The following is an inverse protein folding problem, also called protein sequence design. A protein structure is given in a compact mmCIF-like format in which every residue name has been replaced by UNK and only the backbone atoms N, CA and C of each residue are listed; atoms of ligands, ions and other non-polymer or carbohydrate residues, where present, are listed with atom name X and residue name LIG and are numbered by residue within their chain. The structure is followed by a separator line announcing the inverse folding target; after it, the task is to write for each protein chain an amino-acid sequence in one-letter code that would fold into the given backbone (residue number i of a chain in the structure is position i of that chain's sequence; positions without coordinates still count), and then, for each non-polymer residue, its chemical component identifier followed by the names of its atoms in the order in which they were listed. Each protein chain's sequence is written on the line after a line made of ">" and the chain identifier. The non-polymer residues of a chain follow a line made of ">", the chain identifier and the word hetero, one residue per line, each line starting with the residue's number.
data_IF_897964929984
#
_entry.id   IF_897964929984
#
_cell.length_a   1.000
_cell.length_b   1.000
_cell.length_c   1.000
_cell.angle_alpha   90.00
_cell.angle_beta   90.00
_cell.angle_gamma   90.00
#
_symmetry.space_group_name_H-M   'P 1'
#
loop_
_entity.id
_entity.type
_entity.pdbx_description
1 polymer ?
#
# COMPACT_ATOMS: atom_id res chain seq x y z
N UNK A 1 -16.43 -3.66 -8.78
CA UNK A 1 -14.81 -4.03 -8.74
C UNK A 1 -14.09 -5.28 -9.23
N UNK A 2 -13.56 -5.89 -10.14
CA UNK A 2 -13.24 -6.43 -10.66
C UNK A 2 -11.39 -6.72 -10.53
N UNK A 3 -10.55 -7.32 -10.03
CA UNK A 3 -9.22 -7.77 -10.04
C UNK A 3 -8.91 -9.24 -10.49
N UNK A 4 -8.07 -8.94 -11.51
CA UNK A 4 -7.50 -10.06 -12.14
C UNK A 4 -5.74 -10.41 -11.79
N UNK A 5 -5.27 -11.14 -11.69
CA UNK A 5 -3.64 -11.33 -11.60
C UNK A 5 -3.42 -12.17 -13.00
N UNK A 6 -2.50 -11.33 -13.13
CA UNK A 6 -1.92 -11.99 -14.93
C UNK A 6 -0.63 -13.37 -14.13
N UNK A 7 -0.13 -13.13 -13.11
CA UNK A 7 0.83 -13.99 -12.38
C UNK A 7 0.08 -15.45 -11.60
N UNK A 8 -1.03 -14.70 -10.99
CA UNK A 8 -1.81 -16.25 -10.06
C UNK A 8 -2.72 -17.06 -11.11
N UNK A 9 -3.39 -16.36 -11.95
CA UNK A 9 -4.53 -16.94 -12.88
C UNK A 9 -5.87 -16.31 -11.94
N UNK A 10 -5.61 -15.42 -10.87
CA UNK A 10 -7.23 -15.46 -10.04
C UNK A 10 -7.88 -13.83 -10.18
N UNK A 11 -9.20 -14.50 -10.14
CA UNK A 11 -9.83 -13.19 -10.51
C UNK A 11 -10.99 -13.12 -9.80
N UNK A 12 -11.02 -11.57 -9.37
CA UNK A 12 -12.39 -11.16 -8.29
C UNK A 12 -13.19 -10.59 -8.30
N UNK A 13 -14.46 -10.90 -8.00
CA UNK A 13 -15.21 -9.46 -8.70
C UNK A 13 -16.28 -9.13 -7.15
N UNK A 14 -15.91 -7.88 -6.86
CA UNK A 14 -15.79 -7.40 -5.75
C UNK A 14 -17.80 -6.42 -6.46
N UNK A 15 -18.59 -6.69 -5.33
CA UNK A 15 -20.26 -5.79 -5.80
C UNK A 15 -20.43 -5.42 -4.31
N UNK A 16 -19.81 -3.72 -4.65
CA UNK A 16 -20.44 -2.34 -3.99
C UNK A 16 -22.27 -2.27 -4.19
N UNK A 17 -22.38 -2.36 -2.83
CA UNK A 17 -24.21 -2.10 -2.70
C UNK A 17 -24.58 -1.10 -1.39
N UNK A 18 -25.46 -0.96 -1.07
CA UNK A 18 -26.10 -0.45 0.05
C UNK A 18 -26.32 -1.87 0.72
N UNK A 19 -25.88 -1.98 2.10
CA UNK A 19 -26.96 -2.75 3.09
C UNK A 19 -28.59 -3.27 3.00
N UNK A 20 -28.76 -4.11 3.11
CA UNK A 20 -30.18 -4.50 2.41
C UNK A 20 -30.62 -6.17 1.87
N UNK A 21 -31.53 -6.45 1.33
CA UNK A 21 -31.96 -7.83 0.42
C UNK A 21 -31.32 -7.83 -0.82
N UNK A 22 -30.59 -8.91 -1.18
CA UNK A 22 -29.63 -8.95 -1.60
C UNK A 22 -29.96 -10.50 -2.42
N UNK A 23 -30.40 -10.42 -3.76
CA UNK A 23 -30.01 -12.27 -4.15
C UNK A 23 -28.91 -12.90 -4.20
N UNK A 24 -28.28 -12.82 -3.19
CA UNK A 24 -26.60 -13.90 -2.78
C UNK A 24 -26.87 -15.30 -3.84
N UNK A 25 -27.37 -16.08 -3.64
CA UNK A 25 -27.16 -17.29 -4.62
C UNK A 25 -27.17 -17.13 -6.45
N UNK A 26 -28.24 -16.01 -6.78
CA UNK A 26 -27.70 -16.30 -8.08
C UNK A 26 -26.80 -15.22 -8.37
N UNK A 27 -26.22 -14.21 -8.23
CA UNK A 27 -25.17 -13.29 -8.59
C UNK A 27 -23.77 -14.14 -8.46
N UNK A 28 -23.72 -14.87 -6.95
CA UNK A 28 -22.92 -15.58 -6.84
C UNK A 28 -22.31 -16.85 -7.87
N UNK A 29 -23.90 -17.91 -8.17
CA UNK A 29 -23.54 -18.62 -9.49
C UNK A 29 -23.52 -17.86 -10.32
N UNK A 30 -24.01 -16.93 -10.91
CA UNK A 30 -23.83 -16.45 -12.32
C UNK A 30 -22.14 -15.76 -11.96
N UNK A 31 -21.75 -15.17 -11.73
CA UNK A 31 -20.75 -14.69 -11.64
C UNK A 31 -19.31 -15.74 -11.70
N UNK A 32 -19.18 -16.71 -10.73
CA UNK A 32 -18.55 -17.45 -10.89
C UNK A 32 -18.43 -18.83 -12.09
N UNK A 33 -19.86 -18.56 -12.56
CA UNK A 33 -19.95 -19.29 -13.55
C UNK A 33 -19.19 -19.04 -15.14
N UNK A 34 -20.19 -17.58 -15.03
CA UNK A 34 -19.70 -16.40 -16.10
C UNK A 34 -18.01 -16.56 -16.58
N UNK A 35 -17.77 -16.25 -15.27
CA UNK A 35 -16.42 -15.56 -15.67
C UNK A 35 -15.04 -16.74 -14.60
N UNK A 36 -15.41 -16.93 -13.72
CA UNK A 36 -14.75 -17.90 -13.46
C UNK A 36 -14.08 -17.65 -12.46
N UNK A 37 -14.87 -16.73 -11.35
CA UNK A 37 -14.03 -15.98 -10.47
C UNK A 37 -13.87 -16.89 -8.94
N UNK A 38 -12.52 -16.28 -9.26
CA UNK A 38 -12.10 -17.68 -7.87
C UNK A 38 -12.18 -17.27 -6.26
N UNK A 39 -13.21 -15.98 -6.36
CA UNK A 39 -13.83 -14.87 -5.03
C UNK A 39 -15.11 -13.95 -5.76
N UNK A 40 -15.44 -13.88 -4.80
CA UNK A 40 -17.43 -13.09 -5.37
C UNK A 40 -17.63 -12.72 -3.70
N UNK A 41 -17.70 -11.43 -3.83
CA UNK A 41 -17.96 -10.62 -2.56
C UNK A 41 -18.76 -9.55 -2.73
N UNK A 42 -19.49 -9.44 -2.10
CA UNK A 42 -20.66 -8.09 -1.73
C UNK A 42 -19.85 -7.28 -0.56
N UNK A 43 -19.53 -5.94 -0.97
CA UNK A 43 -19.09 -5.27 -0.27
C UNK A 43 -20.43 -3.96 -0.04
N UNK A 44 -20.62 -3.98 1.39
CA UNK A 44 -21.72 -3.18 1.99
C UNK A 44 -21.12 -1.80 2.07
N UNK A 45 -21.65 -0.69 1.62
CA UNK A 45 -20.88 0.91 1.66
C UNK A 45 -21.98 1.63 1.74
N UNK A 46 -21.93 2.64 2.28
CA UNK A 46 -22.62 3.85 2.20
C UNK A 46 -22.52 4.21 0.46
N UNK A 47 -23.36 5.23 0.12
CA UNK A 47 -22.91 5.66 -1.37
C UNK A 47 -22.49 6.93 -1.13
N UNK A 48 -22.22 7.70 -2.40
CA UNK A 48 -21.25 9.05 -2.22
C UNK A 48 -19.37 8.60 -2.02
N UNK A 49 -18.69 9.62 -1.99
CA UNK A 49 -17.70 10.10 -2.35
C UNK A 49 -16.62 9.08 -1.36
N UNK A 50 -17.22 9.32 -0.15
CA UNK A 50 -16.49 8.76 1.46
C UNK A 50 -17.38 7.94 1.26
N UNK A 51 -17.17 6.40 1.06
CA UNK A 51 -17.72 5.14 0.92
C UNK A 51 -17.22 4.40 2.22
N UNK A 52 -17.75 4.67 3.35
CA UNK A 52 -17.88 4.21 4.25
C UNK A 52 -18.15 2.74 4.59
N UNK A 53 -17.44 1.52 4.14
CA UNK A 53 -17.79 0.21 4.40
C UNK A 53 -17.88 -0.11 5.45
N UNK A 54 -19.36 -0.66 5.83
CA UNK A 54 -20.04 -1.55 6.97
C UNK A 54 -19.65 -3.15 6.99
N UNK A 55 -19.02 -3.39 6.10
CA UNK A 55 -18.91 -5.30 5.87
C UNK A 55 -18.56 -5.46 4.61
N UNK A 56 -18.50 -6.70 4.75
CA UNK A 56 -18.12 -7.88 3.38
C UNK A 56 -18.84 -9.27 3.51
N UNK A 57 -19.42 -9.67 2.41
CA UNK A 57 -20.09 -10.55 2.79
C UNK A 57 -19.54 -11.34 1.43
N UNK A 58 -19.01 -12.58 1.76
CA UNK A 58 -18.34 -13.90 0.85
C UNK A 58 -19.65 -14.20 -0.12
N UNK A 59 -20.00 -14.50 -1.42
CA UNK A 59 -20.71 -14.90 -1.85
C UNK A 59 -20.38 -15.92 -2.51
N UNK A 60 -19.03 -16.27 -2.77
CA UNK A 60 -18.18 -17.70 -3.36
C UNK A 60 -16.67 -17.22 -3.52
N UNK A 61 -15.93 -18.44 -3.01
CA UNK A 61 -14.87 -18.77 -3.15
C UNK A 61 -14.33 -17.97 -1.69
N UNK A 62 -13.18 -17.54 -1.53
CA UNK A 62 -12.04 -17.26 -0.60
C UNK A 62 -12.70 -16.07 -0.28
N UNK A 63 -12.63 -15.24 -0.53
CA UNK A 63 -12.93 -13.61 -0.11
C UNK A 63 -11.94 -12.82 -0.14
N UNK A 64 -10.82 -13.27 -0.81
CA UNK A 64 -9.95 -12.55 -0.85
C UNK A 64 -9.27 -12.75 -2.43
N UNK A 65 -8.25 -12.13 -2.69
CA UNK A 65 -7.61 -12.19 -4.11
C UNK A 65 -6.28 -12.38 -4.00
N UNK A 66 -5.48 -13.09 -4.81
CA UNK A 66 -3.98 -13.54 -4.40
C UNK A 66 -3.42 -12.89 -5.55
N UNK A 67 -2.40 -11.81 -5.14
CA UNK A 67 -1.19 -11.47 -6.32
C UNK A 67 0.19 -12.01 -5.74
N UNK A 68 1.48 -11.65 -6.93
CA UNK A 68 2.75 -11.74 -6.45
C UNK A 68 3.17 -11.10 -6.90
N UNK A 69 4.25 -10.34 -6.05
CA UNK A 69 5.59 -9.08 -6.56
C UNK A 69 6.64 -10.21 -6.30
N UNK A 70 7.27 -10.60 -7.71
CA UNK A 70 8.67 -10.85 -7.42
C UNK A 70 8.67 -12.04 -6.37
N UNK A 71 8.81 -12.61 -4.98
CA UNK A 71 8.57 -13.78 -4.38
C UNK A 71 7.45 -13.59 -3.81
N UNK A 72 7.27 -12.34 -3.39
CA UNK A 72 6.38 -11.69 -2.34
C UNK A 72 4.90 -12.36 -2.35
N UNK A 73 3.63 -13.06 -1.61
CA UNK A 73 2.81 -12.97 -2.22
C UNK A 73 1.85 -12.43 -1.35
N UNK A 74 1.09 -12.28 -2.19
CA UNK A 74 0.03 -11.43 -0.90
C UNK A 74 -1.69 -11.18 -1.51
N UNK A 75 -2.53 -11.41 -0.15
CA UNK A 75 -3.51 -11.58 -0.70
C UNK A 75 -4.74 -10.45 0.26
N UNK A 76 -5.26 -10.10 -0.70
CA UNK A 76 -5.73 -8.68 -0.37
C UNK A 76 -7.57 -8.63 -0.58
N UNK A 77 -8.03 -8.28 0.66
CA UNK A 77 -9.63 -8.73 0.40
C UNK A 77 -10.48 -7.10 -0.24
N UNK A 78 -11.60 -7.22 -0.96
CA UNK A 78 -11.79 -6.37 -1.84
C UNK A 78 -11.80 -4.78 -1.64
N UNK A 79 -12.01 -4.69 -0.14
CA UNK A 79 -12.10 -2.62 0.42
C UNK A 79 -10.58 -2.34 0.05
N UNK A 80 -9.88 -3.62 0.40
CA UNK A 80 -7.67 -2.92 0.85
C UNK A 80 -7.62 -2.56 -1.04
N UNK A 81 -6.50 -1.46 -0.57
CA UNK A 81 -6.00 -1.30 -1.73
C UNK A 81 -4.80 -2.20 -2.54
N UNK A 82 -4.76 -2.04 -3.50
CA UNK A 82 -3.24 -2.94 -4.40
C UNK A 82 -3.02 -2.22 -5.50
N UNK A 83 -1.87 -2.30 -5.70
CA UNK A 83 -0.92 -1.55 -7.17
C UNK A 83 -1.70 -2.59 -8.18
N UNK A 84 -2.33 -1.75 -9.05
CA UNK A 84 -3.35 -2.06 -10.13
C UNK A 84 -2.37 -2.77 -11.46
N UNK A 85 -0.78 -2.52 -11.18
CA UNK A 85 -0.09 -2.65 -12.34
C UNK A 85 0.85 -3.53 -11.57
N UNK A 86 1.11 -5.15 -11.57
CA UNK A 86 1.82 -5.56 -10.80
C UNK A 86 2.99 -6.00 -11.38
N UNK A 87 3.27 -5.52 -12.69
CA UNK A 87 4.40 -5.38 -12.94
C UNK A 87 5.62 -3.97 -12.81
N UNK A 88 5.09 -3.27 -12.79
CA UNK A 88 5.37 -2.24 -12.18
C UNK A 88 5.97 -1.87 -11.11
N UNK A 89 4.72 -2.29 -10.12
CA UNK A 89 4.80 -2.58 -8.61
C UNK A 89 6.04 -2.97 -8.53
N UNK A 90 6.57 -4.71 -9.10
CA UNK A 90 7.52 -4.97 -8.63
C UNK A 90 8.73 -3.97 -8.62
N UNK A 91 8.97 -3.07 -9.91
CA UNK A 91 10.28 -2.46 -10.30
C UNK A 91 10.24 -1.47 -9.34
N UNK A 92 8.74 -0.60 -8.90
CA UNK A 92 8.57 0.44 -7.79
C UNK A 92 9.83 -0.72 -6.36
N UNK A 93 9.15 -1.21 -6.35
CA UNK A 93 9.52 -2.24 -4.65
C UNK A 93 11.01 -2.40 -5.08
N UNK A 94 11.48 -2.62 -6.60
CA UNK A 94 13.11 -3.13 -6.37
C UNK A 94 13.61 -1.73 -6.08
N UNK A 95 12.98 -0.82 -6.95
CA UNK A 95 14.07 0.40 -6.94
C UNK A 95 14.08 0.80 -5.43
N UNK A 96 12.83 0.97 -4.49
CA UNK A 96 12.99 1.52 -3.41
C UNK A 96 13.66 0.51 -2.27
N UNK A 97 13.47 -0.42 -2.68
CA UNK A 97 14.38 -1.29 -1.39
C UNK A 97 16.16 -0.92 -2.09
N UNK A 98 16.54 -1.13 -3.46
CA UNK A 98 17.64 -0.72 -3.99
C UNK A 98 18.27 0.53 -3.41
N UNK A 99 17.25 1.61 -3.31
CA UNK A 99 17.66 3.04 -3.20
C UNK A 99 18.15 2.60 -1.28
N UNK A 100 17.53 2.41 -0.89
CA UNK A 100 17.92 2.23 0.80
C UNK A 100 18.65 1.86 1.40
N UNK A 101 19.68 1.06 0.69
CA UNK A 101 20.71 0.75 0.52
C UNK A 101 20.21 -0.82 1.70
N UNK A 102 21.77 -0.85 2.57
CA UNK A 102 21.58 -1.88 3.53
C UNK A 102 20.70 -1.85 4.35
N UNK A 103 19.92 -2.86 4.52
CA UNK A 103 18.39 -2.86 5.10
C UNK A 103 18.69 -3.86 6.44
N UNK A 104 19.99 -4.81 6.62
CA UNK A 104 20.33 -5.85 7.51
C UNK A 104 20.07 -5.15 8.93
N UNK A 105 19.29 -5.45 9.67
CA UNK A 105 19.59 -4.96 10.95
C UNK A 105 18.59 -3.13 11.02
N UNK A 106 18.96 -2.46 10.00
CA UNK A 106 17.86 -1.78 9.89
C UNK A 106 16.58 -1.59 10.58
N UNK A 107 16.54 -0.27 11.35
CA UNK A 107 14.97 0.35 11.73
C UNK A 107 14.21 1.33 10.84
N UNK A 108 13.35 0.55 9.99
CA UNK A 108 12.42 1.10 9.33
C UNK A 108 10.99 1.15 9.46
N UNK A 109 10.56 2.46 9.32
CA UNK A 109 9.03 2.53 9.07
C UNK A 109 8.76 2.54 7.61
N UNK A 110 7.53 2.01 7.39
CA UNK A 110 6.71 2.31 6.01
C UNK A 110 5.14 2.71 6.36
N UNK A 111 5.32 4.32 5.95
CA UNK A 111 3.69 5.11 6.36
C UNK A 111 2.87 4.92 5.38
N UNK A 112 2.07 4.62 5.60
CA UNK A 112 0.70 4.16 4.42
C UNK A 112 0.80 3.01 3.67
N UNK A 113 0.95 2.02 4.96
CA UNK A 113 1.86 0.58 4.70
C UNK A 113 0.98 0.03 3.62
N UNK A 114 -0.45 0.23 3.33
CA UNK A 114 -1.49 -0.64 2.92
C UNK A 114 -1.73 -2.14 3.42
N UNK A 115 -1.60 -3.36 2.07
CA UNK A 115 -1.25 -4.60 2.70
C UNK A 115 -0.08 -4.86 2.74
N UNK A 116 1.08 -4.01 2.59
CA UNK A 116 2.31 -4.40 3.45
C UNK A 116 3.07 -4.42 1.82
N UNK A 117 3.35 -3.77 0.76
CA UNK A 117 3.92 -3.75 -0.57
C UNK A 117 5.75 -3.64 -0.75
N UNK A 118 5.68 -2.41 0.64
CA UNK A 118 6.96 -2.05 0.77
C UNK A 118 7.40 -2.76 2.05
N UNK A 119 6.72 -3.17 3.04
CA UNK A 119 6.78 -3.66 4.29
C UNK A 119 7.45 -4.74 4.15
N UNK A 120 6.76 -6.03 3.52
CA UNK A 120 7.45 -7.45 3.41
C UNK A 120 8.75 -7.53 2.66
N UNK A 121 8.77 -6.94 1.31
CA UNK A 121 10.33 -6.79 0.96
C UNK A 121 10.90 -5.68 1.91
N UNK A 122 11.41 -5.37 2.46
CA UNK A 122 11.85 -4.44 3.51
C UNK A 122 12.21 -5.75 4.28
N UNK A 123 11.55 -5.77 5.18
CA UNK A 123 11.39 -7.42 6.33
C UNK A 123 12.58 -8.61 5.68
N UNK A 124 12.39 -9.13 4.59
CA UNK A 124 12.75 -10.47 4.07
C UNK A 124 14.14 -9.46 3.62
N UNK A 125 14.50 -8.22 3.53
CA UNK A 125 16.00 -7.88 3.58
C UNK A 125 17.04 -7.52 4.49
N UNK A 126 16.30 -7.99 5.84
CA UNK A 126 16.51 -7.96 6.78
C UNK A 126 16.44 -6.76 7.86
N UNK A 127 15.33 -6.06 7.21
CA UNK A 127 15.21 -4.91 8.16
C UNK A 127 14.17 -4.65 9.50
N UNK A 128 14.58 -4.38 10.49
CA UNK A 128 13.12 -4.59 11.72
C UNK A 128 12.15 -3.27 10.99
N UNK A 129 11.18 -3.53 10.73
CA UNK A 129 10.23 -2.93 10.09
C UNK A 129 8.94 -2.62 11.04
N UNK A 130 8.80 -1.25 11.41
CA UNK A 130 7.02 -0.84 11.86
C UNK A 130 6.81 -0.08 10.85
N UNK A 131 5.18 -1.02 10.13
CA UNK A 131 4.08 -0.63 9.15
C UNK A 131 3.09 0.15 9.73
N UNK A 132 2.76 1.42 9.49
CA UNK A 132 1.82 2.08 10.19
C UNK A 132 0.94 1.98 9.15
N UNK A 133 -0.46 2.02 8.92
CA UNK A 133 -1.79 2.15 7.99
C UNK A 133 -3.15 2.38 9.03
N UNK A 134 -4.10 3.19 8.40
CA UNK A 134 -5.29 3.46 9.20
C UNK A 134 -6.50 2.29 8.69
N UNK A 135 -6.37 1.92 7.65
CA UNK A 135 -7.57 1.22 7.25
C UNK A 135 -7.64 -0.27 7.47
N UNK A 136 -8.55 -0.60 8.71
CA UNK A 136 -8.83 -1.82 9.10
C UNK A 136 -8.81 -2.60 8.32
N UNK A 137 -9.14 -2.63 7.12
CA UNK A 137 -8.98 -4.16 6.11
C UNK A 137 -7.47 -4.42 5.91
N UNK A 138 -6.34 -3.44 5.42
CA UNK A 138 -5.25 -3.14 4.74
C UNK A 138 -4.02 -4.06 6.38
N UNK A 139 -4.71 -3.52 7.49
CA UNK A 139 -3.95 -3.68 8.30
C UNK A 139 -4.25 -5.20 8.61
N UNK A 140 -5.21 -5.79 8.66
CA UNK A 140 -5.26 -7.27 8.15
C UNK A 140 -4.52 -7.67 7.74
N UNK A 141 -4.92 -6.70 6.35
CA UNK A 141 -4.35 -7.88 5.28
C UNK A 141 -2.80 -8.02 5.21
N UNK A 142 -2.18 -6.86 5.89
CA UNK A 142 -0.78 -6.35 6.05
C UNK A 142 -0.34 -8.00 7.11
N UNK A 143 -0.84 -7.88 8.17
CA UNK A 143 -0.74 -8.80 9.08
C UNK A 143 -0.97 -10.65 8.70
N UNK A 144 -1.81 -10.54 8.16
CA UNK A 144 -2.14 -12.08 7.12
C UNK A 144 -0.73 -12.21 6.16
N UNK A 145 -0.32 -11.07 5.18
CA UNK A 145 0.49 -11.36 4.27
C UNK A 145 2.29 -11.11 4.69
N UNK A 146 2.09 -10.91 6.18
CA UNK A 146 3.82 -10.95 6.99
C UNK A 146 3.78 -12.43 7.55
N UNK A 147 2.81 -12.89 8.32
CA UNK A 147 2.68 -14.41 8.13
C UNK A 147 2.85 -15.10 7.25
N UNK A 148 2.30 -14.87 6.13
CA UNK A 148 1.99 -15.76 4.75
C UNK A 148 3.20 -15.67 4.07
N UNK A 149 4.25 -14.67 4.42
CA UNK A 149 5.42 -14.70 3.82
C UNK A 149 7.02 -14.77 5.21
N UNK A 150 6.65 -15.54 6.14
CA UNK A 150 7.26 -15.47 7.06
C UNK A 150 8.20 -14.79 7.82
N UNK A 151 7.81 -13.12 7.95
CA UNK A 151 8.53 -11.99 8.47
C UNK A 151 7.68 -11.47 9.72
N UNK A 152 8.40 -10.93 10.17
CA UNK A 152 8.30 -10.15 11.60
C UNK A 152 8.01 -9.13 11.23
N UNK A 153 6.80 -7.82 11.27
CA UNK A 153 6.88 -6.57 11.22
C UNK A 153 5.71 -6.01 12.56
N UNK A 154 5.74 -5.18 12.94
CA UNK A 154 5.44 -4.46 13.51
C UNK A 154 4.04 -3.54 13.10
N UNK A 155 3.16 -4.14 13.13
CA UNK A 155 1.69 -3.66 12.77
C UNK A 155 0.85 -2.73 13.04
N UNK A 156 1.22 -1.70 13.31
CA UNK A 156 0.15 -0.34 13.96
C UNK A 156 -0.92 0.15 13.15
N UNK A 157 -1.79 -0.06 13.68
CA UNK A 157 -3.22 0.88 13.35
C UNK A 157 -3.68 1.66 13.30
N UNK A 158 -2.85 2.88 12.34
CA UNK A 158 -3.20 3.83 12.84
C UNK A 158 -2.73 5.28 11.90
N UNK A 159 -3.46 6.77 12.42
CA UNK A 159 -2.87 7.70 11.55
C UNK A 159 -1.64 8.17 11.58
N UNK A 160 -0.78 8.13 9.82
CA UNK A 160 0.30 8.20 9.75
C UNK A 160 1.16 9.25 10.63
N UNK A 161 0.18 10.22 10.33
CA UNK A 161 1.43 11.66 10.90
C UNK A 161 1.32 11.46 12.79
N UNK A 162 0.27 10.46 13.59
CA UNK A 162 0.05 10.34 14.57
C UNK A 162 1.06 9.40 15.03
N UNK A 163 0.85 8.60 14.49
CA UNK A 163 1.92 7.20 14.95
C UNK A 163 3.35 7.92 14.52
N UNK A 164 3.52 8.45 13.52
CA UNK A 164 5.05 9.01 13.60
C UNK A 164 5.43 9.56 14.72
N UNK A 165 4.72 10.29 15.01
CA UNK A 165 5.19 11.43 16.41
C UNK A 165 5.46 10.49 17.22
N UNK A 166 5.41 9.31 17.42
CA UNK A 166 5.78 8.34 18.71
C UNK A 166 7.21 7.40 18.26
N UNK A 167 7.66 7.10 17.09
CA UNK A 167 8.87 6.70 16.23
C UNK A 167 10.05 7.38 16.45
N UNK A 168 11.30 6.98 16.90
CA UNK A 168 12.62 7.69 17.28
C UNK A 168 13.52 6.63 16.43
N UNK A 169 14.80 7.51 16.09
CA UNK A 169 15.91 6.51 16.13
C UNK A 169 15.45 5.85 15.09
N UNK A 170 14.88 6.47 13.51
CA UNK A 170 14.77 5.57 12.49
C UNK A 170 16.16 5.65 11.20
N UNK A 171 16.54 4.96 11.05
CA UNK A 171 17.57 4.81 10.01
C UNK A 171 17.09 5.03 8.43
N UNK A 172 15.67 4.52 8.16
CA UNK A 172 15.02 4.77 6.79
C UNK A 172 13.62 4.99 6.91
N UNK A 173 12.97 5.39 5.96
CA UNK A 173 11.42 5.98 6.23
C UNK A 173 10.62 5.80 4.81
N UNK A 174 9.69 5.03 4.47
CA UNK A 174 9.24 5.10 3.08
C UNK A 174 7.62 5.50 3.20
N UNK A 175 7.26 6.29 2.41
CA UNK A 175 6.48 7.04 2.41
C UNK A 175 5.60 6.74 1.25
N UNK A 176 4.42 5.97 1.22
CA UNK A 176 3.53 6.13 -0.02
C UNK A 176 1.87 6.64 0.01
N UNK A 177 1.98 8.35 0.44
CA UNK A 177 0.92 9.09 0.95
C UNK A 177 0.11 8.54 -0.46
N UNK A 178 -1.63 9.26 0.08
CA UNK A 178 -2.63 9.30 -1.09
C UNK A 178 -2.41 10.49 -1.54
N UNK A 179 -3.27 10.29 -3.00
CA UNK A 179 -3.20 11.69 -3.98
C UNK A 179 -2.91 13.35 -3.61
N UNK A 180 -3.12 13.43 -2.04
CA UNK A 180 -3.35 14.84 -1.68
C UNK A 180 -1.79 14.93 -0.93
N UNK A 181 -0.72 14.46 -1.42
CA UNK A 181 0.47 14.24 -0.47
C UNK A 181 0.67 14.25 1.18
N UNK A 182 2.16 14.73 1.42
CA UNK A 182 1.99 14.65 2.78
C UNK A 182 1.28 15.78 3.15
N UNK A 183 -0.10 15.62 4.52
CA UNK A 183 -0.09 16.66 4.90
C UNK A 183 0.81 17.59 6.12
N UNK A 184 -0.04 18.70 6.22
CA UNK A 184 0.89 19.67 6.85
C UNK A 184 1.40 19.17 8.08
N UNK A 185 2.93 19.79 8.64
CA UNK A 185 3.70 19.04 9.94
C UNK A 185 4.37 17.78 9.87
N UNK A 186 3.73 16.61 8.66
CA UNK A 186 4.34 15.58 8.35
C UNK A 186 5.87 15.59 7.92
N UNK A 187 6.30 16.19 7.18
CA UNK A 187 8.01 16.13 6.90
C UNK A 187 8.38 16.78 7.89
N UNK A 188 8.11 17.89 9.22
CA UNK A 188 9.16 17.84 9.83
C UNK A 188 8.76 16.94 11.01
N UNK A 189 8.12 16.29 10.96
CA UNK A 189 7.99 14.59 12.12
C UNK A 189 8.83 13.78 11.25
N UNK A 190 9.28 13.57 10.35
CA UNK A 190 9.84 12.51 9.58
C UNK A 190 10.76 12.82 10.08
N UNK A 191 11.56 14.66 10.06
CA UNK A 191 12.77 15.49 10.42
C UNK A 191 13.19 15.07 11.60
N UNK A 192 11.91 15.00 12.77
CA UNK A 192 12.52 14.69 13.71
C UNK A 192 12.70 13.16 14.60
N UNK A 193 11.97 11.92 13.67
CA UNK A 193 12.67 10.60 13.79
C UNK A 193 13.94 10.82 13.84
N UNK A 194 14.86 11.57 13.09
CA UNK A 194 16.28 10.62 12.38
C UNK A 194 16.84 10.33 11.30
N UNK A 195 15.46 9.87 10.68
CA UNK A 195 15.80 8.82 9.48
C UNK A 195 16.92 9.84 9.16
N UNK A 196 18.05 8.56 8.31
CA UNK A 196 18.82 9.12 7.19
C UNK A 196 18.49 9.60 5.88
N UNK A 197 17.81 8.86 5.42
CA UNK A 197 16.86 8.36 4.47
C UNK A 197 16.00 8.34 4.46
N UNK A 198 15.04 8.94 3.27
CA UNK A 198 13.48 8.61 3.07
C UNK A 198 13.17 8.51 1.60
N UNK A 199 12.84 6.68 1.34
CA UNK A 199 11.95 7.34 -0.03
C UNK A 199 10.75 7.13 0.14
N UNK A 200 10.34 8.50 -0.80
CA UNK A 200 8.91 9.03 -1.00
C UNK A 200 8.73 8.35 -2.70
N UNK A 201 7.36 7.64 -2.41
CA UNK A 201 6.25 7.48 -3.55
C UNK A 201 5.37 8.68 -3.60
N UNK A 202 4.97 8.70 -4.75
CA UNK A 202 3.93 9.55 -4.68
C UNK A 202 2.94 9.62 -6.42
N UNK A 203 1.65 9.42 -6.34
CA UNK A 203 0.98 9.04 -7.33
C UNK A 203 0.44 10.71 -8.28
N UNK A 204 0.98 11.59 -7.71
CA UNK A 204 0.07 13.29 -8.55
C UNK A 204 1.82 13.93 -8.14
N UNK A 205 2.63 14.22 -9.34
CA UNK A 205 3.60 15.13 -9.65
C UNK A 205 3.63 16.58 -8.98
N UNK A 206 2.12 17.33 -8.83
CA UNK A 206 2.17 18.84 -8.38
C UNK A 206 2.53 18.67 -6.82
N UNK A 207 1.91 17.36 -5.60
CA UNK A 207 1.29 17.37 -4.75
C UNK A 207 3.55 17.18 -4.16
N UNK A 208 3.56 16.23 -4.86
CA UNK A 208 5.44 15.65 -5.11
C UNK A 208 6.41 16.93 -4.90
N UNK A 209 5.99 17.69 -6.23
CA UNK A 209 7.05 19.47 -5.94
C UNK A 209 6.81 19.93 -4.90
N UNK A 210 5.54 20.13 -4.33
CA UNK A 210 5.65 20.79 -3.13
C UNK A 210 6.00 20.12 -2.09
N UNK A 211 6.31 18.56 -1.58
CA UNK A 211 6.22 18.39 -0.53
C UNK A 211 8.20 17.99 -0.93
N UNK A 212 8.68 17.66 -2.30
CA UNK A 212 10.12 17.94 -2.15
C UNK A 212 10.97 19.56 -1.72
N UNK A 213 10.09 20.44 -1.95
CA UNK A 213 10.48 22.25 -1.16
C UNK A 213 10.19 21.54 0.56
N UNK A 214 9.20 20.65 0.82
CA UNK A 214 9.06 20.99 2.47
C UNK A 214 10.07 20.09 2.67
N UNK A 215 10.79 19.03 2.35
CA UNK A 215 12.00 18.26 2.94
C UNK A 215 13.19 18.82 2.62
N UNK A 216 13.35 19.68 1.64
CA UNK A 216 14.66 20.61 1.38
C UNK A 216 14.90 21.79 2.42
N UNK A 217 13.18 22.55 3.07
CA UNK A 217 13.01 23.08 4.51
C UNK A 217 13.07 22.54 5.68
N UNK A 218 12.95 21.45 6.07
CA UNK A 218 13.09 20.44 6.90
C UNK A 218 14.52 19.69 6.77
N UNK A 219 15.71 20.15 6.19
CA UNK A 219 16.76 19.42 6.13
C UNK A 219 17.40 18.42 5.22
N UNK A 220 16.56 17.67 4.07
CA UNK A 220 16.58 16.91 3.01
C UNK A 220 16.75 17.41 1.94
N UNK A 221 17.56 16.70 1.04
CA UNK A 221 17.75 16.62 -0.11
C UNK A 221 17.39 15.58 -0.86
N UNK A 222 16.85 16.20 -2.29
CA UNK A 222 16.97 15.32 -3.41
C UNK A 222 18.23 14.80 -3.83
N UNK A 223 18.26 12.85 -3.58
CA UNK A 223 19.10 12.47 -4.09
C UNK A 223 18.87 12.10 -5.68
N UNK A 224 17.47 11.62 -6.04
CA UNK A 224 17.09 11.04 -6.98
C UNK A 224 15.89 10.91 -7.41
N UNK A 225 14.61 11.09 -8.66
CA UNK A 225 13.69 11.09 -8.58
C UNK A 225 13.58 9.95 -9.85
N UNK A 226 12.61 9.16 -9.79
CA UNK A 226 12.08 8.16 -10.82
C UNK A 226 11.04 8.16 -11.33
N UNK A 227 10.50 8.31 -12.68
CA UNK A 227 8.76 8.29 -13.07
C UNK A 227 8.72 7.14 -12.96
N UNK A 228 7.48 6.62 -12.82
CA UNK A 228 6.88 4.94 -12.86
C UNK A 228 5.72 5.46 -13.59
N UNK A 229 5.86 4.54 -14.89
CA UNK A 229 4.43 4.19 -15.59
C UNK A 229 3.39 3.10 -15.40
N UNK A 230 2.60 3.52 -14.02
CA UNK A 230 1.83 2.86 -13.20
C UNK A 230 0.57 2.47 -13.83
N UNK A 231 0.14 3.83 -14.38
CA UNK A 231 -0.87 3.79 -15.35
C UNK A 231 -1.27 3.96 -16.78
N UNK A 232 -0.36 3.60 -17.48
CA UNK A 232 -0.19 3.02 -18.82
C UNK A 232 -1.50 4.11 -19.91
N UNK A 233 -1.03 4.57 -20.72
CA UNK A 233 -2.40 5.33 -21.78
C UNK A 233 -3.23 6.60 -20.84
N UNK A 234 -2.58 7.09 -19.61
CA UNK A 234 -3.10 7.95 -18.93
C UNK A 234 -2.36 8.95 -18.39
N UNK A 235 -3.05 10.22 -18.08
CA UNK A 235 -1.59 11.32 -17.57
C UNK A 235 -1.48 11.11 -16.18
N UNK A 236 -1.37 10.26 -15.38
CA UNK A 236 -1.26 9.27 -13.93
C UNK A 236 0.24 9.20 -13.82
N UNK A 237 1.06 9.56 -13.43
CA UNK A 237 2.40 9.19 -13.08
C UNK A 237 3.05 9.04 -12.00
N UNK A 238 3.09 7.61 -11.07
CA UNK A 238 4.07 7.88 -10.48
C UNK A 238 5.40 7.73 -10.52
N UNK A 239 5.89 8.60 -9.41
CA UNK A 239 7.60 9.21 -8.86
C UNK A 239 7.97 8.66 -7.52
N UNK A 240 8.97 7.80 -7.72
CA UNK A 240 9.63 7.04 -6.77
C UNK A 240 11.37 8.41 -6.59
N UNK A 241 11.40 9.08 -4.88
CA UNK A 241 11.99 9.59 -5.04
C UNK A 241 13.01 9.56 -3.77
N UNK A 242 14.05 9.21 -3.59
CA UNK A 242 14.96 9.38 -2.23
C UNK A 242 15.24 10.80 -2.10
N UNK A 243 15.25 11.00 -0.33
CA UNK A 243 15.60 12.00 -0.01
C UNK A 243 16.99 11.66 1.36
N UNK A 244 17.82 12.30 1.05
CA UNK A 244 18.96 12.27 2.50
C UNK A 244 19.35 13.04 3.22
N UNK A 245 19.45 13.06 4.26
CA UNK A 245 19.48 13.85 5.24
C UNK A 245 20.96 14.65 5.57
N UNK A 246 21.04 15.99 4.90
CA UNK A 246 22.25 16.93 5.43
C UNK A 246 22.06 16.78 6.82
#
# INVERSE_FOLDING_TARGET
>A
GVRHSMVTGELEVALWTKPGAFPRGLFAKTLSTAVKATSVVRVLADPGKARKIKGVEILDGRGYWRERIGDVAYSTQAPSFFQVNTAQAGKLVDFVREGLGNLDGAYVADLYAGGGTFSIPLALAGADVVAVESAKSSVRDLRFNADSNGVEIDVVGGDAARELAMLEDLDALVVDPPRAGLADGVVDDIASTGASIVAYVSCDPATWARDVARFEQAGYRLRSAQPVDMFPQTYHVEVASFFDRE
#
